data_IF_860177187556
#
_entry.id   IF_860177187556
#
_cell.length_a   1.000
_cell.length_b   1.000
_cell.length_c   1.000
_cell.angle_alpha   90.00
_cell.angle_beta   90.00
_cell.angle_gamma   90.00
#
_symmetry.space_group_name_H-M   'P 1'
#
loop_
_entity.id
_entity.type
_entity.pdbx_description
1 polymer ?
#
# COMPACT_ATOMS: atom_id res chain seq x y z
N UNK A 1 69.04 -60.45 -9.55
CA UNK A 1 67.59 -61.97 -9.26
C UNK A 1 66.54 -61.42 -8.90
N UNK A 2 65.61 -60.37 -10.15
CA UNK A 2 64.68 -61.47 -10.49
C UNK A 2 64.09 -61.10 -9.82
N UNK A 3 62.08 -61.38 -9.20
CA UNK A 3 61.36 -60.59 -10.37
C UNK A 3 60.13 -59.83 -9.24
N UNK A 4 59.41 -59.28 -9.57
CA UNK A 4 58.10 -58.41 -9.60
C UNK A 4 57.22 -59.17 -9.30
N UNK A 5 56.19 -58.62 -8.61
CA UNK A 5 54.31 -58.62 -8.53
C UNK A 5 53.43 -57.58 -7.88
N UNK A 6 53.51 -56.01 -8.28
CA UNK A 6 52.13 -55.83 -8.90
C UNK A 6 51.14 -55.80 -7.99
N UNK A 7 50.41 -54.60 -8.02
CA UNK A 7 49.08 -54.13 -8.07
C UNK A 7 48.86 -54.05 -6.58
N UNK A 8 48.20 -52.96 -5.91
CA UNK A 8 46.97 -52.07 -6.90
C UNK A 8 47.39 -50.88 -6.28
N UNK A 9 47.08 -49.95 -7.01
CA UNK A 9 47.08 -48.09 -7.42
C UNK A 9 45.30 -48.17 -6.40
N UNK A 10 45.78 -47.06 -5.54
CA UNK A 10 44.27 -46.18 -5.23
C UNK A 10 45.02 -44.91 -4.49
N UNK A 11 46.06 -43.88 -5.37
CA UNK A 11 45.53 -42.71 -4.76
C UNK A 11 44.41 -41.94 -5.07
N UNK A 12 43.80 -41.55 -3.85
CA UNK A 12 42.82 -40.39 -3.34
C UNK A 12 43.13 -39.32 -3.79
N UNK A 13 42.89 -38.61 -4.89
CA UNK A 13 43.42 -37.70 -5.43
C UNK A 13 42.14 -36.57 -4.22
N UNK A 14 42.22 -35.58 -3.53
CA UNK A 14 41.42 -35.23 -2.75
C UNK A 14 41.55 -33.68 -3.82
N UNK A 15 40.58 -33.75 -4.59
CA UNK A 15 40.03 -32.52 -5.54
C UNK A 15 39.11 -31.50 -4.87
N UNK A 16 39.81 -30.63 -3.62
CA UNK A 16 38.96 -30.06 -3.69
C UNK A 16 38.41 -28.81 -4.55
N UNK A 17 37.50 -28.95 -5.18
CA UNK A 17 36.74 -28.27 -6.31
C UNK A 17 36.07 -27.19 -5.10
N UNK A 18 36.74 -25.91 -5.32
CA UNK A 18 36.21 -24.87 -4.57
C UNK A 18 34.97 -24.35 -5.83
N UNK A 19 33.86 -25.26 -4.99
CA UNK A 19 32.90 -24.91 -5.72
C UNK A 19 32.60 -23.39 -4.71
N UNK A 20 33.01 -22.66 -5.63
CA UNK A 20 32.72 -20.47 -5.38
C UNK A 20 31.00 -21.14 -5.54
N UNK A 21 30.28 -21.05 -4.85
CA UNK A 21 28.57 -20.85 -4.54
C UNK A 21 28.86 -18.97 -5.27
N UNK A 22 29.35 -18.81 -6.26
CA UNK A 22 28.59 -17.29 -6.79
C UNK A 22 27.50 -17.42 -6.30
N UNK A 23 26.75 -16.75 -5.62
CA UNK A 23 25.52 -16.40 -5.15
C UNK A 23 25.10 -15.16 -6.89
N UNK A 24 24.46 -16.25 -7.32
CA UNK A 24 23.99 -15.24 -9.04
C UNK A 24 23.35 -14.13 -7.99
N UNK A 25 23.61 -12.96 -8.40
CA UNK A 25 23.55 -11.73 -8.18
C UNK A 25 21.78 -11.80 -9.10
N UNK A 26 20.80 -12.27 -7.85
CA UNK A 26 19.55 -11.77 -8.25
C UNK A 26 19.48 -10.50 -8.86
N UNK A 27 19.26 -10.37 -9.96
CA UNK A 27 18.54 -9.01 -10.49
C UNK A 27 17.49 -8.12 -9.73
N UNK A 28 18.33 -7.27 -8.74
CA UNK A 28 17.62 -7.10 -7.47
C UNK A 28 16.27 -6.51 -7.86
N UNK A 29 15.71 -6.31 -9.21
CA UNK A 29 14.46 -5.61 -9.99
C UNK A 29 13.47 -6.10 -10.47
N UNK A 30 13.83 -7.34 -11.15
CA UNK A 30 13.62 -8.09 -12.19
C UNK A 30 12.17 -9.48 -11.46
N UNK A 31 11.61 -9.00 -10.55
CA UNK A 31 10.60 -9.94 -10.58
C UNK A 31 9.53 -9.44 -9.74
N UNK A 32 9.35 -8.51 -9.51
CA UNK A 32 8.49 -7.58 -8.82
C UNK A 32 8.30 -6.46 -9.39
N UNK A 33 6.92 -6.33 -9.09
CA UNK A 33 6.17 -4.55 -9.87
C UNK A 33 5.93 -3.79 -8.68
N UNK A 34 6.36 -2.42 -9.12
CA UNK A 34 6.20 -1.48 -7.59
C UNK A 34 5.11 -0.45 -8.05
N UNK A 35 4.75 -0.58 -7.43
CA UNK A 35 3.08 0.70 -8.25
C UNK A 35 3.22 1.91 -7.28
N UNK A 36 3.18 3.19 -7.99
CA UNK A 36 3.02 4.55 -7.00
C UNK A 36 1.94 4.26 -6.70
N UNK A 37 0.72 4.92 -5.75
CA UNK A 37 -0.10 4.98 -5.09
C UNK A 37 -0.12 6.64 -4.21
N UNK A 38 -0.87 7.28 -4.48
CA UNK A 38 -0.69 8.65 -3.26
C UNK A 38 -2.68 9.19 -3.48
N UNK A 39 -2.44 10.17 -2.58
CA UNK A 39 -3.58 10.85 -2.37
C UNK A 39 -3.46 12.34 -1.91
N UNK A 40 -3.98 13.14 -2.45
CA UNK A 40 -4.10 14.82 -2.17
C UNK A 40 -5.15 15.20 -0.68
N UNK A 41 -4.54 16.16 0.00
CA UNK A 41 -5.68 16.70 0.83
C UNK A 41 -6.42 17.13 0.57
N UNK A 42 -6.16 18.09 -0.64
CA UNK A 42 -6.93 19.37 -1.81
C UNK A 42 -7.55 18.67 -2.84
N UNK A 43 -8.81 18.95 -3.08
CA UNK A 43 -9.47 18.69 -4.17
C UNK A 43 -9.03 19.43 -5.21
N UNK A 44 -8.66 18.89 -6.47
CA UNK A 44 -8.20 20.05 -8.00
C UNK A 44 -6.88 19.89 -8.15
N UNK A 45 -5.99 19.36 -7.27
CA UNK A 45 -4.41 19.46 -7.84
C UNK A 45 -4.28 18.44 -9.03
N UNK A 46 -4.25 18.44 -10.54
CA UNK A 46 -4.69 17.63 -11.23
C UNK A 46 -3.28 17.52 -12.21
N UNK A 47 -2.21 17.54 -11.60
CA UNK A 47 -0.70 16.68 -12.05
C UNK A 47 0.11 16.52 -10.98
N UNK A 48 0.46 15.57 -10.51
CA UNK A 48 1.61 14.87 -10.07
C UNK A 48 2.85 14.41 -11.33
N UNK A 49 3.36 14.61 -11.61
CA UNK A 49 4.74 14.85 -11.97
C UNK A 49 5.67 14.19 -11.12
N UNK A 50 5.44 13.22 -10.29
CA UNK A 50 6.42 12.59 -8.63
C UNK A 50 7.33 11.72 -10.25
N UNK A 51 6.80 11.29 -11.25
CA UNK A 51 8.03 10.37 -12.29
C UNK A 51 8.19 10.45 -13.04
N UNK A 52 9.07 12.24 -13.61
CA UNK A 52 9.48 12.63 -14.83
C UNK A 52 9.83 11.45 -15.88
N UNK A 53 10.96 10.97 -14.87
CA UNK A 53 12.39 10.31 -15.23
C UNK A 53 12.11 9.47 -14.92
N UNK A 54 12.93 8.03 -16.08
CA UNK A 54 12.25 6.77 -16.09
C UNK A 54 13.12 6.15 -15.40
N UNK A 55 14.28 6.44 -14.44
CA UNK A 55 15.05 5.89 -13.38
C UNK A 55 14.49 6.43 -12.10
N UNK A 56 13.32 7.27 -11.34
CA UNK A 56 13.72 7.68 -10.04
C UNK A 56 12.89 6.94 -9.42
N UNK A 57 11.85 6.10 -9.86
CA UNK A 57 11.40 4.93 -9.05
C UNK A 57 12.28 4.10 -8.66
N UNK A 58 13.01 3.39 -9.72
CA UNK A 58 14.47 2.29 -9.33
C UNK A 58 15.39 3.05 -8.48
N UNK A 59 15.76 4.32 -8.53
CA UNK A 59 16.20 4.87 -7.84
C UNK A 59 15.57 4.88 -6.46
N UNK A 60 14.78 5.27 -5.96
CA UNK A 60 14.20 5.22 -4.79
C UNK A 60 13.91 3.98 -4.09
N UNK A 61 13.76 2.10 -5.18
CA UNK A 61 13.28 1.40 -4.65
C UNK A 61 14.92 0.53 -3.90
N UNK A 62 15.84 1.52 -4.44
CA UNK A 62 17.35 1.06 -4.14
C UNK A 62 18.15 1.62 -3.11
N UNK A 63 17.49 2.51 -3.20
CA UNK A 63 17.53 4.14 -1.73
C UNK A 63 17.02 2.99 -0.70
N UNK A 64 15.98 2.58 -0.65
CA UNK A 64 15.37 1.95 0.47
C UNK A 64 15.83 0.48 0.71
N UNK A 65 16.54 -0.04 0.01
CA UNK A 65 17.37 -1.27 0.34
C UNK A 65 18.87 -0.76 0.61
N UNK A 66 19.17 0.59 0.64
CA UNK A 66 20.55 0.75 1.21
C UNK A 66 21.50 0.66 0.28
N UNK A 67 21.33 0.76 -0.56
CA UNK A 67 22.55 0.50 -2.09
C UNK A 67 23.21 1.73 -1.84
N UNK A 68 24.45 1.66 -2.02
CA UNK A 68 25.46 3.01 -2.11
C UNK A 68 25.61 3.63 -3.64
N UNK A 69 25.77 5.03 -3.72
CA UNK A 69 26.13 5.30 -5.06
C UNK A 69 26.58 4.53 -6.51
N UNK A 70 27.66 3.64 -6.07
CA UNK A 70 28.64 3.43 -6.98
C UNK A 70 27.77 2.17 -7.42
N UNK A 71 26.82 1.07 -6.14
CA UNK A 71 25.81 -0.30 -7.02
C UNK A 71 24.67 0.35 -7.47
N UNK A 72 24.21 1.67 -6.97
CA UNK A 72 22.95 2.34 -7.93
C UNK A 72 23.18 2.73 -9.21
N UNK A 73 24.50 3.37 -9.30
CA UNK A 73 24.79 3.77 -10.53
C UNK A 73 25.12 2.43 -11.77
N UNK A 74 25.99 1.50 -10.97
CA UNK A 74 25.97 -0.11 -11.46
C UNK A 74 24.50 -0.45 -12.43
N UNK A 75 23.95 -0.35 -11.37
CA UNK A 75 22.26 -1.93 -11.77
C UNK A 75 21.58 -0.48 -12.38
N UNK A 76 21.76 0.55 -12.20
CA UNK A 76 20.86 1.95 -12.96
C UNK A 76 21.32 2.36 -14.26
N UNK A 77 22.96 1.29 -14.95
CA UNK A 77 23.28 2.24 -16.15
C UNK A 77 23.49 3.32 -16.15
N UNK A 78 23.67 4.60 -15.20
CA UNK A 78 23.91 5.64 -15.30
C UNK A 78 25.60 6.44 -15.04
N UNK A 79 25.12 7.57 -15.31
CA UNK A 79 27.04 8.33 -15.00
C UNK A 79 26.28 9.11 -14.03
N UNK A 80 27.50 9.62 -13.08
CA UNK A 80 27.60 10.31 -11.83
C UNK A 80 26.91 11.58 -12.16
N UNK A 81 27.02 12.33 -12.94
CA UNK A 81 25.59 13.52 -13.68
C UNK A 81 24.09 12.99 -13.34
N UNK A 82 23.57 12.22 -14.22
CA UNK A 82 22.84 11.76 -14.13
C UNK A 82 22.05 11.46 -12.69
N UNK A 83 23.18 10.66 -11.88
CA UNK A 83 22.72 10.11 -10.60
C UNK A 83 22.62 11.35 -9.65
N UNK A 84 23.02 12.18 -9.65
CA UNK A 84 23.32 13.21 -8.90
C UNK A 84 22.25 14.32 -8.97
N UNK A 85 22.16 14.32 -10.51
CA UNK A 85 20.57 15.13 -11.09
C UNK A 85 19.39 14.45 -10.61
N UNK A 86 19.38 12.95 -10.59
CA UNK A 86 18.19 12.75 -9.93
C UNK A 86 17.82 12.48 -8.69
N UNK A 87 19.17 12.44 -8.07
CA UNK A 87 19.05 13.41 -5.98
C UNK A 87 19.00 14.99 -5.88
N UNK A 88 19.00 15.17 -6.97
CA UNK A 88 18.73 16.97 -6.24
C UNK A 88 17.44 16.77 -6.74
N UNK A 89 16.94 15.89 -7.57
CA UNK A 89 15.50 16.20 -8.33
C UNK A 89 14.65 15.98 -7.38
N UNK A 90 14.83 14.57 -6.94
CA UNK A 90 14.00 13.84 -5.71
C UNK A 90 14.37 14.53 -4.43
N UNK A 91 15.02 14.83 -4.11
CA UNK A 91 15.60 15.78 -2.95
C UNK A 91 14.77 17.14 -2.83
N UNK A 92 14.80 18.29 -3.83
CA UNK A 92 13.93 19.65 -4.26
C UNK A 92 12.51 19.17 -4.15
N UNK A 93 12.12 17.96 -4.54
CA UNK A 93 10.48 17.22 -4.91
C UNK A 93 10.09 16.80 -3.41
N UNK A 94 11.11 16.60 -2.23
CA UNK A 94 10.79 16.11 -0.95
C UNK A 94 10.20 14.47 -1.11
N UNK A 95 10.61 13.97 -2.31
CA UNK A 95 10.66 12.54 -2.10
C UNK A 95 11.82 11.57 -1.44
N UNK A 96 12.74 12.39 -1.26
CA UNK A 96 13.67 11.54 -0.76
C UNK A 96 14.11 12.40 0.31
N UNK A 97 15.06 12.59 1.53
CA UNK A 97 15.80 13.12 2.68
C UNK A 97 16.92 12.48 3.38
N UNK A 98 17.89 13.33 3.74
CA UNK A 98 19.19 12.84 4.01
C UNK A 98 18.83 13.04 5.85
N UNK A 99 19.94 10.76 6.29
CA UNK A 99 19.67 10.56 7.29
C UNK A 99 20.91 11.21 8.43
N UNK A 100 20.84 11.10 9.37
CA UNK A 100 22.03 11.92 10.00
C UNK A 100 23.30 11.39 9.92
N UNK A 101 23.65 10.73 9.05
CA UNK A 101 24.78 9.84 8.65
C UNK A 101 25.03 10.21 7.37
N UNK A 102 24.29 10.71 7.10
CA UNK A 102 24.43 11.64 5.68
C UNK A 102 24.00 10.87 4.35
N UNK A 103 23.48 9.38 4.72
CA UNK A 103 22.58 8.59 3.46
C UNK A 103 21.24 8.88 3.47
N UNK A 104 21.01 9.02 1.71
CA UNK A 104 20.13 9.47 1.35
C UNK A 104 19.10 8.40 1.04
N UNK A 105 17.62 8.73 1.92
CA UNK A 105 16.23 7.89 2.13
C UNK A 105 14.63 8.22 1.52
N UNK A 106 14.44 7.05 1.23
CA UNK A 106 13.13 7.91 0.52
C UNK A 106 11.99 8.71 2.14
N UNK A 107 11.50 9.42 1.73
CA UNK A 107 10.59 10.23 2.60
C UNK A 107 9.52 9.80 2.83
N UNK A 108 8.87 9.04 2.26
CA UNK A 108 7.71 8.10 2.26
C UNK A 108 7.94 6.65 2.01
N UNK A 109 6.61 6.09 2.31
CA UNK A 109 6.83 4.17 2.85
C UNK A 109 6.91 3.92 1.03
N UNK A 110 7.65 2.76 0.95
CA UNK A 110 7.77 1.37 -0.12
C UNK A 110 7.83 0.13 0.68
N UNK A 111 6.43 -0.10 0.59
CA UNK A 111 6.15 -1.18 0.94
C UNK A 111 6.15 -2.41 0.33
N UNK A 112 7.25 -3.10 0.76
CA UNK A 112 7.60 -4.35 0.05
C UNK A 112 6.99 -5.55 0.64
N UNK A 113 6.89 -6.88 0.20
CA UNK A 113 6.24 -8.17 0.51
C UNK A 113 6.53 -8.30 2.31
N UNK A 114 7.87 -7.84 2.90
CA UNK A 114 7.83 -8.19 3.72
C UNK A 114 7.57 -7.44 4.98
N UNK A 115 7.35 -6.13 4.14
CA UNK A 115 6.81 -4.78 5.48
C UNK A 115 4.99 -4.84 5.24
N UNK A 116 4.71 -5.64 3.85
CA UNK A 116 3.28 -5.91 3.93
C UNK A 116 2.67 -6.82 4.67
N UNK A 117 3.42 -8.14 5.30
CA UNK A 117 3.24 -8.65 6.02
C UNK A 117 3.39 -8.66 7.34
N UNK A 118 4.21 -7.64 7.60
CA UNK A 118 4.41 -6.99 9.13
C UNK A 118 3.06 -6.02 9.33
N UNK A 119 2.54 -5.29 8.39
CA UNK A 119 1.23 -4.48 8.59
C UNK A 119 0.22 -5.20 8.24
N UNK A 120 -0.37 -6.70 7.86
CA UNK A 120 -1.12 -7.33 7.52
C UNK A 120 -1.16 -7.95 8.95
N UNK A 121 -0.19 -8.54 9.96
CA UNK A 121 -0.23 -8.68 11.84
C UNK A 121 -1.35 -8.26 12.11
N UNK A 122 -1.73 -6.33 11.92
CA UNK A 122 -2.04 -5.36 12.65
C UNK A 122 -3.18 -5.05 12.09
N UNK A 123 -3.33 -5.02 10.57
CA UNK A 123 -4.79 -4.67 9.86
C UNK A 123 -5.66 -5.36 9.60
N UNK A 124 -5.81 -6.97 9.46
CA UNK A 124 -6.65 -7.82 9.64
C UNK A 124 -7.74 -7.88 10.97
N UNK A 125 -6.93 -8.22 12.20
CA UNK A 125 -7.51 -8.29 13.04
C UNK A 125 -7.98 -6.71 13.89
N UNK A 126 -7.83 -6.01 13.06
CA UNK A 126 -8.75 -4.31 13.52
C UNK A 126 -9.79 -4.37 12.27
N UNK A 127 -9.13 -5.06 10.88
CA UNK A 127 -10.32 -4.71 9.88
C UNK A 127 -11.83 -5.80 10.64
N UNK A 128 -11.26 -6.79 11.14
CA UNK A 128 -12.41 -7.95 11.02
C UNK A 128 -13.09 -7.45 12.33
N UNK A 129 -12.36 -6.53 13.43
CA UNK A 129 -13.27 -5.87 14.66
C UNK A 129 -14.17 -4.63 14.12
N UNK A 130 -13.80 -3.68 13.02
CA UNK A 130 -14.61 -2.84 12.03
C UNK A 130 -15.55 -3.20 11.49
N UNK A 131 -15.66 -4.66 10.85
CA UNK A 131 -16.43 -5.33 10.19
C UNK A 131 -17.46 -5.75 10.91
N UNK A 132 -17.43 -5.89 12.48
CA UNK A 132 -18.30 -6.25 13.37
C UNK A 132 -19.02 -5.44 14.03
N UNK A 133 -18.28 -3.78 13.89
CA UNK A 133 -18.99 -2.92 14.24
C UNK A 133 -19.65 -2.57 13.37
N UNK A 134 -19.61 -2.40 12.28
CA UNK A 134 -20.58 -2.47 10.60
C UNK A 134 -21.95 -3.27 10.75
N UNK A 135 -21.24 -4.15 11.39
CA UNK A 135 -22.76 -5.58 11.31
C UNK A 135 -23.82 -5.49 13.07
N UNK A 136 -22.97 -4.60 13.97
CA UNK A 136 -23.66 -4.22 15.53
C UNK A 136 -24.75 -3.41 14.79
N UNK A 137 -24.47 -2.48 13.64
CA UNK A 137 -25.21 -1.29 13.39
C UNK A 137 -26.14 -1.52 11.97
N UNK A 138 -25.62 -2.60 11.37
CA UNK A 138 -26.23 -3.21 10.06
C UNK A 138 -27.71 -2.50 9.80
N UNK A 139 -28.80 -2.99 10.95
CA UNK A 139 -30.42 -2.79 10.70
C UNK A 139 -30.59 -0.93 10.68
N UNK A 140 -29.44 -0.11 11.30
CA UNK A 140 -29.66 1.36 10.99
C UNK A 140 -29.32 1.57 9.79
N UNK A 141 -28.09 0.87 9.68
CA UNK A 141 -27.55 1.15 8.17
C UNK A 141 -28.33 1.35 6.96
N UNK A 142 -29.07 -0.47 7.08
CA UNK A 142 -30.39 -0.60 6.24
C UNK A 142 -31.49 0.32 5.81
N UNK A 143 -31.75 1.13 7.11
CA UNK A 143 -32.81 1.49 7.11
C UNK A 143 -32.62 2.97 6.79
N UNK A 144 -31.37 3.84 6.60
CA UNK A 144 -30.17 4.62 5.90
C UNK A 144 -30.45 4.40 4.49
N UNK A 145 -30.40 3.29 4.25
CA UNK A 145 -30.11 3.03 2.61
C UNK A 145 -31.42 2.64 2.01
N UNK A 146 -32.34 1.91 2.91
CA UNK A 146 -33.18 2.29 2.06
C UNK A 146 -34.41 3.77 1.64
N UNK A 147 -33.20 4.66 1.76
CA UNK A 147 -34.30 6.52 1.83
C UNK A 147 -33.41 6.95 0.80
N UNK A 148 -32.12 6.04 0.23
CA UNK A 148 -31.96 6.50 -1.35
C UNK A 148 -33.09 6.12 -2.32
N UNK A 149 -32.97 6.85 -3.20
CA UNK A 149 -33.96 6.78 -4.29
C UNK A 149 -33.51 6.00 -5.02
N UNK A 150 -32.15 6.01 -5.34
CA UNK A 150 -31.34 4.86 -5.97
C UNK A 150 -31.18 3.65 -5.61
N UNK A 151 -31.43 3.19 -4.21
CA UNK A 151 -31.08 1.96 -3.72
C UNK A 151 -32.00 0.98 -3.49
N UNK A 152 -31.74 -0.35 -4.37
CA UNK A 152 -32.41 -1.67 -4.45
C UNK A 152 -31.74 -2.68 -3.46
N UNK A 153 -32.50 -3.60 -3.12
CA UNK A 153 -32.06 -4.85 -2.20
C UNK A 153 -30.85 -5.82 -3.22
N UNK A 154 -31.83 -5.72 -4.39
CA UNK A 154 -30.90 -6.63 -5.74
C UNK A 154 -29.75 -5.86 -6.72
N UNK A 155 -29.40 -4.57 -5.90
CA UNK A 155 -28.55 -3.77 -6.21
C UNK A 155 -27.15 -4.47 -5.73
N UNK A 156 -26.15 -5.76 -5.75
CA UNK A 156 -24.66 -5.98 -5.25
C UNK A 156 -23.88 -4.40 -5.08
N UNK A 157 -23.71 -3.93 -6.31
CA UNK A 157 -22.78 -3.26 -6.72
C UNK A 157 -23.03 -1.96 -5.72
N UNK A 158 -24.26 -1.43 -5.82
CA UNK A 158 -24.59 -0.49 -4.89
C UNK A 158 -24.21 -0.84 -3.87
N UNK A 159 -24.52 -1.47 -3.12
CA UNK A 159 -24.20 -1.90 -1.92
C UNK A 159 -22.73 -2.42 -1.43
N UNK A 160 -22.12 -3.14 -2.43
CA UNK A 160 -21.07 -2.88 -2.08
C UNK A 160 -20.12 -1.62 -1.99
N UNK A 161 -20.57 -0.95 -2.81
CA UNK A 161 -19.95 0.64 -3.36
C UNK A 161 -20.18 0.89 -1.66
N UNK A 162 -21.59 1.12 -1.19
CA UNK A 162 -21.73 1.74 -0.23
C UNK A 162 -21.28 1.49 1.28
N UNK A 163 -20.90 0.26 1.43
CA UNK A 163 -20.01 -0.49 2.53
C UNK A 163 -18.44 -0.64 2.38
N UNK A 164 -17.95 -0.43 1.03
CA UNK A 164 -16.69 -0.24 1.26
C UNK A 164 -16.13 1.47 0.98
N UNK A 165 -17.04 2.15 0.52
CA UNK A 165 -16.65 3.44 -0.46
C UNK A 165 -17.63 4.24 0.42
N UNK A 166 -18.47 4.18 0.84
CA UNK A 166 -19.24 5.44 1.99
C UNK A 166 -18.91 5.02 2.92
N UNK A 167 -19.01 4.28 3.64
CA UNK A 167 -19.34 3.36 5.29
C UNK A 167 -17.25 3.53 5.82
N UNK A 168 -16.82 3.45 5.24
CA UNK A 168 -15.21 2.41 4.89
C UNK A 168 -13.92 3.73 4.44
N UNK A 169 -13.87 4.08 2.98
CA UNK A 169 -13.24 5.09 2.57
C UNK A 169 -13.68 6.25 2.69
N UNK A 170 -13.78 6.63 1.07
CA UNK A 170 -14.19 8.27 0.39
C UNK A 170 -14.65 9.18 1.16
N UNK A 171 -15.62 8.80 1.79
CA UNK A 171 -16.59 9.63 3.17
C UNK A 171 -16.43 9.74 3.92
N UNK A 172 -15.44 8.52 4.85
CA UNK A 172 -14.76 8.21 6.20
C UNK A 172 -13.33 9.34 6.01
N UNK A 173 -12.39 9.29 5.35
CA UNK A 173 -10.97 9.34 4.83
C UNK A 173 -10.92 11.20 6.26
N UNK A 174 -11.79 11.81 5.78
CA UNK A 174 -11.54 13.10 6.22
C UNK A 174 -11.89 13.28 8.13
N UNK A 175 -12.77 12.64 8.22
CA UNK A 175 -12.69 11.74 9.70
C UNK A 175 -12.09 10.87 10.33
N UNK A 176 -11.56 10.17 9.68
CA UNK A 176 -10.01 9.90 9.95
C UNK A 176 -8.55 10.78 9.90
N UNK A 177 -8.55 11.54 8.75
CA UNK A 177 -8.08 12.62 8.69
C UNK A 177 -7.87 13.42 10.19
N UNK A 178 -9.26 13.98 10.75
CA UNK A 178 -9.05 14.67 11.62
C UNK A 178 -9.42 14.13 13.31
N UNK A 179 -9.95 12.95 12.74
CA UNK A 179 -10.10 12.23 14.50
C UNK A 179 -9.00 11.39 14.91
N UNK A 180 -8.69 10.55 14.22
CA UNK A 180 -7.31 9.30 14.25
C UNK A 180 -5.82 9.81 13.61
N UNK A 181 -5.87 10.20 12.75
CA UNK A 181 -4.49 10.71 11.56
C UNK A 181 -4.05 11.70 12.80
N UNK A 182 -4.87 13.15 12.68
CA UNK A 182 -4.51 14.05 13.24
C UNK A 182 -3.63 14.53 12.94
N UNK A 183 -3.51 15.11 11.11
CA UNK A 183 -2.39 15.72 10.32
C UNK A 183 -2.42 15.82 9.47
N UNK A 184 -2.43 16.78 8.23
CA UNK A 184 -2.03 17.54 7.15
C UNK A 184 -1.00 15.71 6.33
N UNK A 185 -1.35 15.64 5.27
CA UNK A 185 -0.45 14.51 4.28
C UNK A 185 1.34 15.99 4.47
N UNK A 186 2.22 15.19 4.29
CA UNK A 186 3.89 16.08 3.90
C UNK A 186 3.45 16.75 2.76
N UNK A 187 4.26 17.23 2.82
CA UNK A 187 4.39 19.02 1.66
C UNK A 187 5.60 17.67 0.46
N UNK A 188 4.67 17.72 -0.53
CA UNK A 188 5.89 16.99 -1.74
C UNK A 188 5.55 17.72 -3.13
N UNK A 189 6.44 18.51 -3.51
CA UNK A 189 6.53 19.39 -5.29
C UNK A 189 5.38 20.22 -4.40
N UNK A 190 5.48 21.15 -3.72
CA UNK A 190 4.47 22.14 -3.22
C UNK A 190 3.11 21.87 -3.15
N UNK A 191 2.78 20.48 -3.17
CA UNK A 191 1.14 19.84 -2.96
C UNK A 191 1.56 19.32 -1.37
N UNK A 192 0.37 19.00 -0.55
CA UNK A 192 0.21 17.99 0.30
C UNK A 192 -0.55 17.01 -0.14
N UNK A 193 0.25 15.44 0.20
CA UNK A 193 0.05 14.30 -0.82
C UNK A 193 0.47 13.25 -0.22
N UNK A 194 -0.13 12.31 0.62
CA UNK A 194 0.41 10.72 0.70
C UNK A 194 0.81 10.31 -0.48
N UNK A 195 1.87 9.42 -0.14
CA UNK A 195 2.47 9.07 -1.39
C UNK A 195 2.71 7.54 -0.39
N UNK A 196 2.74 6.29 -1.78
CA UNK A 196 3.59 4.89 -1.33
C UNK A 196 3.75 4.31 -2.20
N UNK A 197 5.26 3.71 -2.59
CA UNK A 197 5.47 2.79 -3.40
C UNK A 197 5.27 1.54 -3.21
N UNK A 198 4.48 0.39 -3.61
CA UNK A 198 4.03 -0.77 -3.05
C UNK A 198 4.13 -1.77 -4.24
N UNK A 199 5.22 -2.70 -3.50
CA UNK A 199 5.23 -4.23 -3.95
C UNK A 199 3.75 -5.09 -4.83
N UNK A 200 3.80 -5.59 -6.09
CA UNK A 200 2.69 -6.30 -6.19
C UNK A 200 3.52 -7.72 -6.97
N UNK A 201 2.94 -8.87 -6.45
CA UNK A 201 3.36 -9.89 -7.34
C UNK A 201 2.69 -9.95 -8.59
N UNK A 202 3.70 -10.61 -9.63
CA UNK A 202 3.50 -10.78 -10.91
C UNK A 202 2.33 -11.87 -11.13
N UNK A 203 2.47 -13.05 -10.19
CA UNK A 203 1.90 -13.65 -10.09
C UNK A 203 0.34 -14.31 -9.35
N UNK A 204 -0.23 -14.31 -10.19
CA UNK A 204 -1.87 -14.90 -9.71
C UNK A 204 -3.00 -13.23 -9.60
N UNK A 205 -3.52 -13.85 -10.47
CA UNK A 205 -5.51 -12.54 -10.32
C UNK A 205 -5.94 -12.74 -9.32
N UNK A 206 -5.09 -12.92 -7.90
CA UNK A 206 -6.14 -12.34 -6.89
C UNK A 206 -5.60 -10.63 -6.47
N UNK A 207 -6.99 -10.56 -6.50
CA UNK A 207 -6.97 -9.08 -6.46
C UNK A 207 -6.48 -8.38 -5.01
N UNK A 208 -5.43 -8.34 -5.03
CA UNK A 208 -4.84 -7.50 -3.80
C UNK A 208 -5.08 -5.92 -3.93
N UNK A 209 -5.44 -5.95 -3.38
CA UNK A 209 -5.51 -4.33 -3.02
C UNK A 209 -6.48 -3.31 -3.63
N UNK A 210 -7.90 -3.84 -3.82
CA UNK A 210 -9.05 -3.00 -4.36
C UNK A 210 -9.85 -3.30 -2.47
N UNK A 211 -9.68 -2.16 -2.12
CA UNK A 211 -9.48 -0.56 -1.94
C UNK A 211 -8.63 0.18 -1.39
N UNK A 212 -7.55 0.63 -2.48
CA UNK A 212 -6.59 1.55 -1.50
C UNK A 212 -6.88 3.02 -2.40
N UNK A 213 -7.55 3.54 -2.05
CA UNK A 213 -8.26 4.52 -2.69
C UNK A 213 -8.63 4.42 -4.28
N UNK A 214 -9.81 3.84 -4.71
CA UNK A 214 -10.96 3.99 -5.60
C UNK A 214 -9.82 4.16 -6.88
N UNK A 215 -9.22 3.40 -7.66
CA UNK A 215 -8.69 3.01 -8.78
C UNK A 215 -8.86 4.16 -9.11
N UNK A 216 -7.75 5.04 -8.98
CA UNK A 216 -7.75 6.70 -9.32
C UNK A 216 -7.71 7.32 -10.65
N UNK A 217 -8.63 6.68 -12.03
CA UNK A 217 -8.75 6.11 -13.30
C UNK A 217 -8.03 5.25 -13.97
N UNK A 218 -8.72 4.15 -14.41
CA UNK A 218 -7.90 2.91 -15.44
C UNK A 218 -7.72 1.65 -14.17
N UNK A 219 -8.54 1.00 -13.81
CA UNK A 219 -8.65 -0.19 -14.13
C UNK A 219 -9.91 -1.04 -14.61
N UNK A 220 -10.84 -1.65 -15.57
CA UNK A 220 -11.66 -1.78 -15.80
C UNK A 220 -12.26 -2.96 -14.36
N UNK A 221 -13.15 -2.56 -13.88
CA UNK A 221 -13.68 -3.90 -13.39
C UNK A 221 -15.02 -3.16 -12.13
N UNK A 222 -16.21 -4.16 -12.70
CA UNK A 222 -17.48 -3.58 -12.80
C UNK A 222 -17.97 -3.23 -11.29
N UNK A 223 -17.69 -2.87 -10.21
CA UNK A 223 -17.82 -1.78 -8.92
C UNK A 223 -17.64 -0.72 -9.91
N UNK A 224 -16.41 0.07 -9.95
CA UNK A 224 -15.95 1.42 -10.76
C UNK A 224 -16.60 1.81 -11.26
N UNK A 225 -16.97 1.24 -12.78
CA UNK A 225 -17.93 1.68 -13.56
C UNK A 225 -19.59 2.33 -12.96
N UNK A 226 -19.81 2.00 -11.56
CA UNK A 226 -21.25 2.33 -11.12
C UNK A 226 -20.89 4.04 -10.43
N UNK A 227 -20.00 4.18 -10.42
CA UNK A 227 -19.31 5.61 -9.93
C UNK A 227 -19.31 6.96 -10.72
N UNK A 228 -19.07 6.18 -12.24
CA UNK A 228 -19.33 7.41 -13.27
C UNK A 228 -20.27 7.45 -14.06
N UNK A 229 -21.31 5.93 -13.59
CA UNK A 229 -22.96 6.26 -14.43
C UNK A 229 -24.07 6.62 -13.31
N UNK A 230 -23.19 6.54 -12.15
CA UNK A 230 -24.32 7.42 -11.04
C UNK A 230 -24.40 8.43 -10.40
N UNK A 231 -24.83 9.41 -11.40
CA UNK A 231 -24.76 10.92 -10.98
C UNK A 231 -25.56 11.10 -9.64
N UNK A 232 -25.35 10.80 -8.58
CA UNK A 232 -25.75 11.37 -7.25
C UNK A 232 -26.47 12.81 -7.41
N UNK A 233 -27.66 12.58 -6.97
CA UNK A 233 -28.24 14.47 -6.23
C UNK A 233 -27.94 14.33 -5.76
N UNK A 234 -28.15 15.85 -5.44
CA UNK A 234 -27.26 16.16 -4.20
C UNK A 234 -27.96 15.85 -2.99
N UNK A 235 -29.30 16.00 -2.68
CA UNK A 235 -30.14 15.18 -1.84
C UNK A 235 -29.50 13.37 -1.13
N UNK A 236 -29.07 12.76 -2.53
CA UNK A 236 -28.57 11.65 -2.56
C UNK A 236 -27.10 11.67 -1.48
N UNK A 237 -26.36 12.71 -1.82
CA UNK A 237 -25.14 12.86 -2.02
C UNK A 237 -25.23 12.91 0.10
N UNK A 238 -26.16 14.15 0.01
CA UNK A 238 -26.34 14.07 1.87
C UNK A 238 -27.28 13.02 2.45
N UNK A 239 -27.36 12.28 1.59
CA UNK A 239 -28.02 10.86 2.30
C UNK A 239 -27.05 9.80 2.05
N UNK A 240 -25.86 9.89 1.56
CA UNK A 240 -24.83 9.17 1.92
C UNK A 240 -23.94 9.44 2.65
N UNK A 241 -23.85 11.13 3.15
CA UNK A 241 -23.18 11.01 4.20
C UNK A 241 -23.71 10.67 5.16
N UNK A 242 -25.68 11.09 5.81
CA UNK A 242 -26.07 10.21 6.96
C UNK A 242 -25.43 8.31 7.20
N UNK A 243 -25.65 8.06 6.03
CA UNK A 243 -24.64 6.65 6.01
C UNK A 243 -23.32 6.54 6.76
N UNK A 244 -22.50 7.23 5.92
CA UNK A 244 -21.57 7.40 6.64
C UNK A 244 -21.03 7.67 8.09
N UNK A 245 -21.99 8.27 8.58
CA UNK A 245 -21.81 9.04 9.79
C UNK A 245 -22.67 8.05 11.16
N UNK A 246 -23.59 7.24 10.68
CA UNK A 246 -23.51 5.59 11.47
C UNK A 246 -22.32 5.75 12.15
N UNK A 247 -21.78 5.34 11.12
CA UNK A 247 -20.21 4.40 11.80
C UNK A 247 -19.14 5.40 12.46
N UNK A 248 -19.46 6.99 12.24
CA UNK A 248 -18.16 7.73 12.09
C UNK A 248 -17.90 7.60 13.25
N UNK A 249 -18.23 7.79 14.63
CA UNK A 249 -17.70 8.21 15.98
C UNK A 249 -17.38 6.48 16.42
N UNK A 250 -17.81 5.87 16.20
CA UNK A 250 -17.66 4.22 16.75
C UNK A 250 -16.46 3.91 15.94
N UNK A 251 -16.00 3.84 14.53
CA UNK A 251 -14.93 3.88 14.02
C UNK A 251 -13.42 4.89 14.58
N UNK A 252 -13.62 6.27 15.00
CA UNK A 252 -12.69 7.13 15.17
C UNK A 252 -12.61 6.56 16.77
N UNK A 253 -13.45 6.41 18.04
CA UNK A 253 -12.86 5.85 19.12
C UNK A 253 -12.30 4.33 18.93
N UNK A 254 -12.57 3.62 17.79
CA UNK A 254 -11.80 2.55 17.99
C UNK A 254 -10.60 2.65 17.75
N UNK A 255 -10.52 3.06 16.80
CA UNK A 255 -9.17 3.37 15.94
C UNK A 255 -7.85 4.74 16.92
N UNK A 256 -8.48 5.27 17.62
CA UNK A 256 -7.89 5.78 18.64
C UNK A 256 -7.59 5.05 19.84
N UNK A 257 -8.31 3.98 20.28
CA UNK A 257 -8.00 2.80 21.11
C UNK A 257 -6.80 2.37 20.81
N UNK A 258 -6.77 1.56 19.54
CA UNK A 258 -5.76 0.82 18.71
C UNK A 258 -4.25 1.57 18.84
N UNK A 259 -3.86 2.79 19.10
CA UNK A 259 -3.23 3.75 18.64
C UNK A 259 -1.48 3.42 19.23
N UNK A 260 -1.59 2.52 20.23
CA UNK A 260 -0.69 1.96 21.12
C UNK A 260 0.29 0.96 20.60
N UNK A 261 -0.88 0.01 19.70
CA UNK A 261 -0.58 -1.05 18.89
C UNK A 261 -0.12 -0.66 17.20
N UNK A 262 -0.58 -0.19 17.33
CA UNK A 262 -0.19 0.66 15.73
C UNK A 262 1.24 1.38 15.92
N UNK A 263 1.45 2.34 16.68
CA UNK A 263 2.53 2.87 17.57
C UNK A 263 3.84 1.45 17.38
N UNK A 264 3.37 0.31 18.01
CA UNK A 264 4.47 -0.76 18.76
C UNK A 264 4.82 -1.12 17.51
N UNK A 265 3.81 -1.45 16.20
CA UNK A 265 4.39 -2.07 14.86
C UNK A 265 5.29 -0.66 14.21
N UNK A 266 4.84 -0.05 14.08
CA UNK A 266 5.58 1.17 13.25
C UNK A 266 6.73 1.06 14.13
N UNK A 267 7.41 1.17 15.45
CA UNK A 267 8.56 1.30 15.71
C UNK A 267 9.37 0.35 15.54
N UNK A 268 8.89 -1.12 15.36
CA UNK A 268 9.89 -2.44 14.59
C UNK A 268 9.78 -2.38 13.59
N UNK A 269 9.07 -1.97 12.51
CA UNK A 269 8.86 -1.53 11.15
C UNK A 269 10.45 -1.10 10.49
N UNK A 270 10.37 -1.47 9.35
CA UNK A 270 11.47 -0.89 7.92
C UNK A 270 11.12 0.99 8.36
N UNK A 271 9.49 0.98 8.11
CA UNK A 271 9.06 2.24 7.22
C UNK A 271 9.60 3.45 8.35
N UNK A 272 9.92 3.23 9.66
CA UNK A 272 10.31 4.31 10.63
C UNK A 272 10.83 5.12 10.07
N UNK A 273 12.19 4.50 9.19
CA UNK A 273 13.84 5.48 8.71
C UNK A 273 12.85 6.38 7.91
N UNK A 274 11.85 5.78 7.04
CA UNK A 274 11.46 6.45 5.62
C UNK A 274 10.35 7.26 5.58
N UNK A 275 9.62 6.95 6.65
CA UNK A 275 8.64 7.76 6.95
C UNK A 275 7.87 8.33 8.34
N UNK A 276 6.99 9.27 8.77
CA UNK A 276 6.70 9.16 9.81
C UNK A 276 5.15 8.49 10.24
N UNK A 277 4.95 8.03 11.89
CA UNK A 277 4.16 7.74 12.21
C UNK A 277 2.66 8.00 11.35
N UNK A 278 2.49 9.12 11.56
CA UNK A 278 1.40 9.65 10.89
C UNK A 278 1.14 9.05 9.34
N UNK A 279 2.19 9.11 8.33
CA UNK A 279 1.58 8.83 7.40
C UNK A 279 1.85 7.31 7.02
N UNK A 280 2.67 6.81 8.18
CA UNK A 280 2.49 5.27 8.59
C UNK A 280 0.73 4.87 8.33
N UNK A 281 0.13 5.22 9.47
CA UNK A 281 -0.93 5.32 10.10
C UNK A 281 -2.05 5.42 9.09
N UNK A 282 -2.07 6.68 7.86
CA UNK A 282 -2.33 6.51 6.62
C UNK A 282 -2.61 5.48 5.86
N UNK A 283 -1.69 4.84 5.61
CA UNK A 283 -1.58 3.75 4.75
C UNK A 283 -1.12 2.32 5.17
N UNK A 284 -1.39 2.16 6.35
CA UNK A 284 -2.12 1.32 7.50
C UNK A 284 -3.42 0.75 7.51
N UNK A 285 -4.25 1.84 7.64
CA UNK A 285 -5.85 2.75 7.37
C UNK A 285 -6.42 1.83 6.03
N UNK A 286 -5.67 2.05 5.14
CA UNK A 286 -5.87 1.53 3.75
C UNK A 286 -6.10 0.02 4.16
N UNK A 287 -4.93 -0.87 4.46
CA UNK A 287 -4.80 -1.97 4.37
C UNK A 287 -6.21 -2.63 5.79
N UNK A 288 -6.60 -1.94 6.64
CA UNK A 288 -7.57 -2.25 7.40
C UNK A 288 -8.67 -1.98 6.78
N UNK A 289 -9.17 -0.99 5.88
CA UNK A 289 -10.85 -1.25 5.23
C UNK A 289 -10.48 -1.79 4.03
N UNK A 290 -9.21 -2.65 3.49
CA UNK A 290 -9.29 -3.96 2.29
C UNK A 290 -9.92 -4.74 3.38
N UNK A 291 -9.01 -5.30 4.27
CA UNK A 291 -9.89 -6.29 5.39
C UNK A 291 -10.98 -6.37 5.84
N UNK A 292 -11.47 -5.00 6.70
CA UNK A 292 -12.90 -4.95 6.67
C UNK A 292 -13.99 -5.70 5.62
N UNK A 293 -13.38 -4.87 4.70
CA UNK A 293 -14.47 -5.51 3.05
C UNK A 293 -14.26 -6.55 2.59
N UNK A 294 -13.34 -7.37 3.15
CA UNK A 294 -12.92 -8.73 3.02
C UNK A 294 -13.99 -9.79 4.01
N UNK A 295 -13.48 -9.17 5.33
CA UNK A 295 -14.47 -9.60 6.49
C UNK A 295 -15.93 -10.04 6.22
N UNK A 296 -16.60 -8.44 5.67
CA UNK A 296 -18.00 -7.95 5.28
C UNK A 296 -18.28 -9.02 4.35
N UNK A 297 -17.31 -9.51 3.11
CA UNK A 297 -17.95 -10.68 2.42
C UNK A 297 -18.12 -12.05 2.92
N UNK A 298 -16.98 -12.16 3.85
CA UNK A 298 -17.04 -13.78 4.41
C UNK A 298 -17.83 -14.21 5.06
N UNK A 299 -18.91 -12.63 6.33
CA UNK A 299 -19.86 -12.64 7.21
C UNK A 299 -20.95 -12.62 6.38
N UNK A 300 -21.24 -12.46 5.01
CA UNK A 300 -22.18 -12.35 3.70
C UNK A 300 -23.39 -10.95 3.70
N UNK A 301 -22.87 -9.85 4.69
CA UNK A 301 -23.27 -8.57 4.34
C UNK A 301 -23.09 -7.99 2.98
N UNK A 302 -22.18 -8.39 2.12
CA UNK A 302 -21.48 -7.84 1.00
C UNK A 302 -21.06 -9.00 -0.11
N UNK A 303 -21.40 -8.78 -1.56
CA UNK A 303 -21.31 -9.43 -2.46
C UNK A 303 -19.63 -8.73 -2.99
N UNK A 304 -18.77 -9.05 -3.77
CA UNK A 304 -17.71 -9.06 -4.54
C UNK A 304 -18.75 -8.77 -5.61
N UNK A 305 -18.56 -7.25 -6.57
CA UNK A 305 -18.95 -7.16 -8.04
C UNK A 305 -18.65 -8.59 -9.18
N UNK A 306 -17.57 -9.22 -8.78
CA UNK A 306 -16.69 -10.31 -9.90
C UNK A 306 -17.49 -11.28 -10.25
N UNK A 307 -18.84 -11.77 -8.52
CA UNK A 307 -19.15 -12.79 -8.72
C UNK A 307 -20.81 -12.90 -9.08
N UNK A 308 -20.82 -11.96 -10.52
CA UNK A 308 -22.33 -12.18 -11.20
C UNK A 308 -22.06 -13.02 -12.38
#
# INVERSE_FOLDING_TARGET
>A
MKINLLRNSVFIIFLFTLISCGKKEENTLSESKYILRYHFDDPGSDSVFIFKESNSKNLLILLNKGDDKSKIKEILKISSIEYDDLINSLFGNGLIKKTDNGKFVPSFPIIDFAEEKEINTISKPIGEDISLIIIDRLKLIEDKMLKLPSYSQNNHSLRYFLFSEVLLNNLQIKNIKENFIKSRAPERNGKHLYIALIEESISKEENSLEPFISAEQKQKGNAFEFNNSINFTPAEIAQLQIIADVIKKDLSDYLNGKRRILLGNYSKSNLQKTTSFKEYTYWVYQYIIRDAVKSLIKHGIIRSPKEN
#
